data_IF_798643639204
#
_entry.id   IF_798643639204
#
_cell.length_a   1.000
_cell.length_b   1.000
_cell.length_c   1.000
_cell.angle_alpha   90.00
_cell.angle_beta   90.00
_cell.angle_gamma   90.00
#
_symmetry.space_group_name_H-M   'P 1'
#
loop_
_entity.id
_entity.type
_entity.pdbx_description
1 polymer ?
#
# COMPACT_ATOMS: atom_id res chain seq x y z
N UNK A 1 3.80 10.29 6.78
CA UNK A 1 2.44 8.52 6.05
C UNK A 1 2.01 8.15 7.18
N UNK A 2 3.00 6.87 7.65
CA UNK A 2 2.79 5.93 8.30
C UNK A 2 1.61 6.40 9.65
N UNK A 3 2.66 7.19 10.63
CA UNK A 3 1.78 7.87 11.57
C UNK A 3 0.13 8.62 11.45
N UNK A 4 -0.37 8.96 9.98
CA UNK A 4 -1.66 9.57 9.80
C UNK A 4 -2.43 8.05 9.16
N UNK A 5 -1.82 7.13 9.32
CA UNK A 5 -2.34 6.33 8.97
C UNK A 5 -2.29 5.45 10.69
N UNK A 6 -1.95 4.86 10.75
CA UNK A 6 -1.88 4.44 12.17
C UNK A 6 -2.91 4.84 13.29
N UNK A 7 -2.56 6.38 12.92
CA UNK A 7 -3.94 6.91 13.97
C UNK A 7 -5.14 6.48 13.71
N UNK A 8 -5.66 6.28 12.10
CA UNK A 8 -6.83 6.32 11.99
C UNK A 8 -7.11 4.91 12.17
N UNK A 9 -6.40 3.76 11.41
CA UNK A 9 -6.42 2.41 11.76
C UNK A 9 -6.83 2.01 13.36
N UNK A 10 -5.97 3.20 14.17
CA UNK A 10 -6.04 2.46 15.68
C UNK A 10 -7.23 2.91 16.28
N UNK A 11 -7.91 3.80 15.76
CA UNK A 11 -9.05 4.35 16.66
C UNK A 11 -10.41 3.59 15.69
N UNK A 12 -10.28 3.44 14.70
CA UNK A 12 -11.12 2.36 13.87
C UNK A 12 -11.29 1.38 14.56
N UNK A 13 -9.96 0.51 14.68
CA UNK A 13 -9.75 -0.26 15.43
C UNK A 13 -10.45 -0.85 17.19
N UNK A 14 -10.71 -0.11 17.36
CA UNK A 14 -11.25 0.72 19.05
C UNK A 14 -12.79 0.60 19.11
N UNK A 15 -12.77 1.50 17.98
CA UNK A 15 -14.46 1.96 18.09
C UNK A 15 -15.37 2.39 16.73
N UNK A 16 -15.31 1.11 15.80
CA UNK A 16 -16.26 0.90 14.31
C UNK A 16 -16.47 1.90 14.08
N UNK A 17 -16.75 3.23 14.15
CA UNK A 17 -16.95 4.10 13.69
C UNK A 17 -16.71 5.48 14.30
N UNK A 18 -15.74 5.99 13.09
CA UNK A 18 -15.34 7.48 13.58
C UNK A 18 -16.90 8.85 13.57
N UNK A 19 -16.73 9.17 14.96
CA UNK A 19 -18.33 9.96 14.87
C UNK A 19 -18.29 11.57 14.32
N UNK A 20 -18.43 12.16 13.97
CA UNK A 20 -19.02 13.69 13.35
C UNK A 20 -18.16 14.36 13.61
N UNK A 21 -18.01 14.70 15.03
CA UNK A 21 -17.00 15.64 15.96
C UNK A 21 -15.48 15.08 15.60
N UNK A 22 -15.58 13.75 15.81
CA UNK A 22 -13.84 12.90 15.64
C UNK A 22 -13.47 12.92 14.06
N UNK A 23 -14.51 13.31 13.32
CA UNK A 23 -14.07 13.44 11.69
C UNK A 23 -13.25 14.22 11.45
N UNK A 24 -13.79 15.76 12.19
CA UNK A 24 -13.34 17.28 12.21
C UNK A 24 -11.71 17.19 12.83
N UNK A 25 -11.82 16.51 13.89
CA UNK A 25 -10.45 16.60 14.53
C UNK A 25 -9.44 16.23 13.72
N UNK A 26 -9.71 14.43 13.17
CA UNK A 26 -8.84 14.03 12.51
C UNK A 26 -8.45 14.65 10.79
N UNK A 27 -9.36 15.41 10.08
CA UNK A 27 -9.37 15.90 8.99
C UNK A 27 -8.19 16.75 9.53
N UNK A 28 -8.74 17.56 10.58
CA UNK A 28 -7.89 18.53 10.68
C UNK A 28 -6.35 18.56 11.26
N UNK A 29 -6.03 17.19 11.57
CA UNK A 29 -4.65 16.64 12.07
C UNK A 29 -4.08 16.23 10.90
N UNK A 30 -4.99 15.57 9.57
CA UNK A 30 -4.09 15.62 8.30
C UNK A 30 -3.53 16.60 7.42
N UNK A 31 -4.78 17.77 7.32
CA UNK A 31 -4.38 19.10 7.22
C UNK A 31 -2.88 19.35 7.53
N UNK A 32 -3.13 19.64 8.46
CA UNK A 32 -1.82 20.43 9.64
C UNK A 32 -1.16 19.33 9.58
N UNK A 33 -0.70 18.32 9.20
CA UNK A 33 0.63 17.63 8.82
C UNK A 33 0.92 17.65 7.79
N UNK A 34 0.03 17.64 6.71
CA UNK A 34 0.47 18.13 5.28
C UNK A 34 0.73 19.53 4.83
N UNK A 35 -0.02 20.76 5.69
CA UNK A 35 0.82 22.35 6.00
C UNK A 35 1.73 21.73 6.07
N UNK A 36 2.34 21.66 7.45
CA UNK A 36 3.50 21.46 7.83
C UNK A 36 4.44 21.08 7.25
N UNK A 37 4.40 20.54 5.96
CA UNK A 37 5.32 19.47 5.13
C UNK A 37 5.71 20.58 3.75
N UNK A 38 4.27 20.93 3.44
CA UNK A 38 3.91 22.17 2.16
C UNK A 38 4.56 23.83 2.33
N UNK A 39 4.08 23.98 3.61
CA UNK A 39 4.38 25.79 4.17
C UNK A 39 5.35 25.95 5.00
N UNK A 40 5.97 24.91 6.16
CA UNK A 40 6.48 25.85 7.14
C UNK A 40 7.05 26.74 7.15
N UNK A 41 7.01 28.16 7.69
CA UNK A 41 7.97 29.11 8.17
C UNK A 41 8.21 28.63 9.84
N UNK A 42 7.66 27.92 10.74
CA UNK A 42 7.97 27.93 11.86
C UNK A 42 7.83 26.18 11.51
N UNK A 43 8.90 25.26 12.47
CA UNK A 43 9.15 24.16 12.94
C UNK A 43 10.33 23.65 13.96
N UNK A 44 9.68 22.56 14.36
CA UNK A 44 10.68 21.91 15.52
C UNK A 44 11.71 21.18 14.57
N UNK A 45 12.99 20.61 15.60
CA UNK A 45 14.00 20.32 14.58
C UNK A 45 13.58 19.06 13.95
N UNK A 46 12.91 18.22 14.31
CA UNK A 46 12.69 17.33 13.18
C UNK A 46 11.60 17.67 12.13
N UNK A 47 11.04 18.41 12.03
CA UNK A 47 9.75 19.01 10.68
C UNK A 47 11.12 19.82 10.28
N UNK A 48 12.42 20.14 10.72
CA UNK A 48 13.19 20.92 9.54
C UNK A 48 13.95 20.11 8.86
N UNK A 49 14.63 18.85 9.85
CA UNK A 49 15.31 17.64 9.13
C UNK A 49 14.27 17.22 7.89
N UNK A 50 13.48 17.11 8.18
CA UNK A 50 11.97 16.48 7.10
C UNK A 50 11.83 17.28 5.59
N UNK A 51 12.17 18.36 5.94
CA UNK A 51 12.52 19.37 5.06
C UNK A 51 13.30 20.01 4.47
N UNK A 52 14.50 19.81 4.98
CA UNK A 52 15.97 19.99 4.80
C UNK A 52 16.63 18.60 3.64
N UNK A 53 15.41 17.28 3.79
CA UNK A 53 15.89 16.16 3.44
C UNK A 53 15.17 15.94 1.83
N UNK A 54 13.46 16.53 2.18
CA UNK A 54 12.69 16.87 0.44
C UNK A 54 13.36 17.62 -0.22
N UNK A 55 14.05 18.55 0.32
CA UNK A 55 14.66 19.40 -0.60
C UNK A 55 16.05 18.90 -0.86
N UNK A 56 16.83 18.36 -0.08
CA UNK A 56 18.06 17.78 -0.48
C UNK A 56 18.02 16.99 -1.58
N UNK A 57 16.91 15.25 -1.37
CA UNK A 57 16.59 14.50 -2.58
C UNK A 57 15.59 14.79 -3.32
N UNK A 58 14.96 15.93 -3.33
CA UNK A 58 14.53 16.13 -4.10
C UNK A 58 13.26 15.40 -4.67
N UNK A 59 12.44 15.52 -3.65
CA UNK A 59 11.20 14.36 -3.39
C UNK A 59 10.27 15.53 -3.95
N UNK A 60 8.94 14.89 -4.91
CA UNK A 60 7.91 15.41 -4.96
C UNK A 60 6.97 15.60 -3.85
N UNK A 61 6.15 16.85 -3.40
CA UNK A 61 5.44 17.22 -2.72
C UNK A 61 4.07 16.62 -2.94
N UNK A 62 3.72 16.24 -4.56
CA UNK A 62 2.23 15.41 -4.84
C UNK A 62 1.80 13.94 -4.24
N UNK A 63 3.12 12.98 -3.70
CA UNK A 63 2.47 11.93 -3.03
C UNK A 63 1.95 12.38 -1.68
N UNK A 64 2.57 13.46 -1.10
CA UNK A 64 1.89 13.85 -0.06
C UNK A 64 0.60 14.44 0.20
N UNK A 65 0.14 15.11 -0.80
CA UNK A 65 -0.84 15.76 -1.43
C UNK A 65 -1.89 14.64 -1.49
N UNK A 66 -1.80 13.40 -2.01
CA UNK A 66 -2.47 12.60 -2.59
C UNK A 66 -2.64 11.45 -1.85
N UNK A 67 -1.77 11.35 -0.66
CA UNK A 67 -2.27 10.33 0.48
C UNK A 67 -2.77 11.05 1.42
N UNK A 68 -2.56 12.89 1.72
CA UNK A 68 -3.70 12.92 2.48
C UNK A 68 -4.84 12.95 2.20
N UNK A 69 -5.30 12.93 1.00
CA UNK A 69 -6.69 12.89 0.53
C UNK A 69 -7.27 11.82 0.69
N UNK A 70 -6.32 10.79 0.62
CA UNK A 70 -6.75 9.16 0.69
C UNK A 70 -7.20 9.17 2.05
N UNK A 71 -5.64 9.83 2.85
CA UNK A 71 -6.70 9.64 4.63
C UNK A 71 -7.78 10.62 4.99
N UNK A 72 -7.84 11.40 4.34
CA UNK A 72 -9.26 12.48 4.41
C UNK A 72 -10.83 11.74 4.07
N UNK A 73 -10.67 10.79 2.85
CA UNK A 73 -11.85 9.99 2.49
C UNK A 73 -11.60 8.68 3.12
N UNK A 74 -10.69 7.92 4.24
CA UNK A 74 -11.01 6.75 4.94
C UNK A 74 -11.28 7.46 5.99
N UNK A 75 -10.96 8.62 6.85
CA UNK A 75 -11.78 9.25 8.12
C UNK A 75 -13.46 9.69 7.60
N UNK A 76 -13.92 9.63 6.41
CA UNK A 76 -15.35 10.34 5.91
C UNK A 76 -16.05 8.86 5.55
N UNK A 77 -15.60 8.09 5.42
CA UNK A 77 -16.43 6.92 4.57
C UNK A 77 -15.50 5.30 5.48
N UNK A 78 -16.83 4.84 5.79
CA UNK A 78 -16.62 3.36 6.19
C UNK A 78 -16.23 2.18 4.96
N UNK A 79 -15.38 1.74 4.04
CA UNK A 79 -15.02 1.51 3.11
C UNK A 79 -15.04 1.91 2.05
N UNK A 80 -15.73 1.05 0.87
CA UNK A 80 -15.58 1.74 -0.79
C UNK A 80 -16.77 1.37 -1.36
N UNK A 81 -17.81 1.82 -1.89
CA UNK A 81 -18.95 1.65 -2.70
C UNK A 81 -18.66 1.19 -4.25
N UNK A 82 -17.20 0.86 -3.83
CA UNK A 82 -16.76 0.17 -6.03
C UNK A 82 -15.85 0.27 -5.61
N UNK A 83 -15.35 -0.95 -6.49
CA UNK A 83 -13.77 -1.36 -7.17
C UNK A 83 -13.02 -0.01 -7.49
N UNK A 84 -13.32 0.96 -8.20
CA UNK A 84 -13.28 2.02 -8.83
C UNK A 84 -12.89 3.17 -7.51
N UNK A 85 -13.52 3.22 -6.34
CA UNK A 85 -13.16 4.25 -5.46
C UNK A 85 -12.34 3.82 -4.73
N UNK A 86 -11.84 1.77 -4.82
CA UNK A 86 -11.48 1.43 -4.08
C UNK A 86 -9.44 1.98 -4.51
N UNK A 87 -9.18 1.84 -5.59
CA UNK A 87 -8.58 2.02 -7.06
C UNK A 87 -8.15 3.52 -6.54
N UNK A 88 -8.76 4.54 -6.71
CA UNK A 88 -8.87 5.99 -6.44
C UNK A 88 -8.30 6.14 -5.31
N UNK A 89 -8.63 5.41 -4.12
CA UNK A 89 -7.86 5.57 -2.40
C UNK A 89 -6.57 4.93 -2.57
N UNK A 90 -6.71 3.62 -3.15
CA UNK A 90 -4.97 3.07 -3.45
C UNK A 90 -4.01 4.09 -4.00
N UNK A 91 -4.49 4.83 -4.88
CA UNK A 91 -3.32 6.07 -5.62
C UNK A 91 -2.95 6.94 -4.59
N UNK A 92 -3.62 6.91 -3.51
CA UNK A 92 -2.81 7.56 -2.55
C UNK A 92 -2.34 6.74 -0.75
N UNK A 93 -3.03 5.64 -0.87
CA UNK A 93 -2.39 5.25 0.41
C UNK A 93 -1.43 3.71 -0.04
N UNK A 94 -1.49 3.55 -1.31
CA UNK A 94 -0.29 2.96 -2.06
C UNK A 94 0.62 3.21 -2.81
N UNK A 95 0.37 3.95 -3.79
CA UNK A 95 0.84 4.55 -5.39
C UNK A 95 1.82 5.77 -4.60
N UNK A 96 0.93 7.02 -3.68
CA UNK A 96 1.64 7.90 -3.17
C UNK A 96 3.03 7.78 -2.39
N UNK A 97 3.06 6.68 -1.45
CA UNK A 97 3.98 6.09 -0.57
C UNK A 97 5.14 5.54 -1.44
N UNK A 98 4.74 4.60 -2.09
CA UNK A 98 5.47 3.57 -3.42
C UNK A 98 6.25 5.04 -4.46
N UNK A 99 5.79 5.75 -5.07
CA UNK A 99 6.44 6.89 -5.74
C UNK A 99 7.67 7.31 -5.02
N UNK A 100 7.56 7.59 -3.54
CA UNK A 100 8.66 8.37 -3.09
C UNK A 100 9.94 7.23 -3.06
N UNK A 101 9.38 5.99 -2.66
CA UNK A 101 10.59 5.36 -2.55
C UNK A 101 11.50 4.65 -4.12
N UNK A 102 10.15 5.04 -4.98
CA UNK A 102 10.72 4.77 -6.21
C UNK A 102 11.37 5.88 -6.49
N UNK A 103 11.72 6.98 -6.56
CA UNK A 103 12.06 8.49 -6.44
C UNK A 103 13.51 8.62 -6.25
N UNK A 104 13.46 7.73 -4.95
CA UNK A 104 14.73 7.61 -4.07
C UNK A 104 15.64 6.69 -4.82
N UNK A 105 15.19 5.59 -5.05
CA UNK A 105 16.10 4.56 -5.55
C UNK A 105 16.37 4.81 -7.61
N UNK A 106 15.46 6.46 -7.71
CA UNK A 106 15.94 6.72 -9.74
C UNK A 106 16.62 7.94 -9.64
N UNK A 107 17.03 8.45 -8.04
CA UNK A 107 17.58 9.60 -8.20
C UNK A 107 19.33 9.57 -8.29
N UNK A 108 19.52 10.74 -8.96
CA UNK A 108 21.38 10.30 -9.84
C UNK A 108 22.09 11.86 -9.62
N UNK A 109 23.20 11.02 -8.76
CA UNK A 109 24.01 12.29 -8.24
C UNK A 109 25.01 13.07 -9.20
N UNK A 110 24.56 14.22 -9.65
CA UNK A 110 25.57 14.65 -10.91
C UNK A 110 26.15 15.99 -10.30
N UNK A 111 27.43 16.01 -10.25
CA UNK A 111 28.40 17.55 -9.71
C UNK A 111 28.04 17.39 -8.21
N UNK A 112 27.58 16.71 -7.37
CA UNK A 112 27.66 17.05 -5.87
C UNK A 112 25.85 17.45 -6.02
N UNK A 113 25.05 17.55 -6.77
CA UNK A 113 23.63 17.62 -6.69
C UNK A 113 22.95 16.06 -6.59
N UNK A 114 21.95 15.90 -5.92
CA UNK A 114 20.82 14.79 -6.91
C UNK A 114 20.09 15.92 -7.70
N UNK A 115 19.66 14.86 -8.93
CA UNK A 115 18.51 15.24 -9.95
C UNK A 115 17.67 13.63 -9.81
N UNK A 116 16.72 15.06 -10.42
CA UNK A 116 15.42 13.78 -10.51
C UNK A 116 15.62 12.76 -11.71
N UNK A 117 15.12 11.07 -11.09
CA UNK A 117 14.80 10.21 -11.97
C UNK A 117 14.81 10.63 -13.52
N UNK A 118 14.97 9.75 -14.26
CA UNK A 118 15.23 9.82 -15.74
C UNK A 118 13.65 9.32 -16.22
N UNK A 119 13.17 8.83 -15.52
CA UNK A 119 11.48 8.37 -15.82
C UNK A 119 10.27 8.93 -14.83
N UNK A 120 8.96 8.67 -15.53
CA UNK A 120 8.09 9.16 -14.40
C UNK A 120 7.53 8.19 -13.36
N UNK A 121 7.79 8.79 -12.10
CA UNK A 121 8.32 8.36 -10.61
C UNK A 121 6.87 7.16 -10.29
N UNK A 122 5.30 8.01 -10.65
CA UNK A 122 4.06 7.66 -10.69
C UNK A 122 3.77 6.52 -11.57
N UNK A 123 4.63 6.70 -12.63
CA UNK A 123 4.40 5.58 -13.32
C UNK A 123 4.89 4.45 -13.63
N UNK A 124 6.07 4.30 -13.04
CA UNK A 124 6.93 3.46 -12.67
C UNK A 124 6.55 2.65 -11.19
N UNK A 125 6.18 3.54 -10.97
CA UNK A 125 5.43 2.79 -9.21
C UNK A 125 4.32 2.19 -8.90
N UNK A 126 3.67 2.50 -9.92
CA UNK A 126 1.90 2.31 -9.70
C UNK A 126 1.74 1.10 -10.24
N UNK A 127 2.30 -0.18 -10.84
CA UNK A 127 1.58 -1.45 -10.94
C UNK A 127 2.10 -2.33 -10.04
N UNK A 128 3.34 -1.63 -9.17
CA UNK A 128 4.12 -2.68 -8.30
C UNK A 128 3.30 -2.37 -6.51
N UNK A 129 3.35 -0.83 -6.77
CA UNK A 129 1.94 -0.97 -5.83
C UNK A 129 0.62 -1.42 -5.54
N UNK A 130 -0.03 -1.07 -6.88
CA UNK A 130 -1.76 -1.78 -6.80
C UNK A 130 -1.34 -3.27 -6.33
N UNK A 131 -0.38 -4.08 -6.99
CA UNK A 131 -0.11 -5.09 -7.19
C UNK A 131 0.22 -5.62 -5.36
N UNK A 132 1.31 -5.00 -4.42
CA UNK A 132 1.13 -5.53 -3.34
C UNK A 132 0.06 -5.06 -2.62
N UNK A 133 -0.85 -3.60 -2.81
CA UNK A 133 -1.87 -3.65 -2.29
C UNK A 133 -2.85 -4.27 -2.12
N UNK A 134 -3.28 -5.11 -3.49
CA UNK A 134 -4.11 -5.90 -3.73
C UNK A 134 -4.18 -7.30 -2.95
N UNK A 135 -2.31 -7.66 -2.88
CA UNK A 135 -2.30 -8.99 -2.20
C UNK A 135 -2.30 -8.32 -0.59
N UNK A 136 -2.04 -7.06 -0.19
CA UNK A 136 -1.65 -7.00 0.87
C UNK A 136 -3.37 -7.13 2.09
N UNK A 137 -4.54 -6.66 1.22
CA UNK A 137 -6.07 -6.61 1.37
C UNK A 137 -6.43 -8.37 1.58
N UNK A 138 -5.90 -9.52 0.86
CA UNK A 138 -6.20 -10.25 0.92
C UNK A 138 -5.35 -11.28 2.04
N UNK A 139 -3.96 -10.88 2.27
CA UNK A 139 -3.02 -11.26 3.19
C UNK A 139 -4.24 -10.93 4.86
N UNK A 140 -3.62 -9.66 4.66
CA UNK A 140 -4.78 -8.85 6.33
C UNK A 140 -6.09 -9.34 6.40
N UNK A 141 -6.66 -9.81 5.23
CA UNK A 141 -8.00 -10.19 5.97
C UNK A 141 -9.19 -10.02 6.75
N UNK A 142 -8.25 -11.36 7.24
CA UNK A 142 -8.73 -11.93 9.27
C UNK A 142 -8.41 -10.21 9.83
N UNK A 143 -7.23 -10.24 9.93
CA UNK A 143 -6.84 -8.97 10.75
C UNK A 143 -7.90 -7.89 10.77
N UNK A 144 -7.69 -7.20 9.68
CA UNK A 144 -8.50 -6.01 9.01
C UNK A 144 -9.99 -6.27 9.31
N UNK A 145 -10.81 -7.01 9.21
CA UNK A 145 -12.62 -7.64 9.61
C UNK A 145 -12.57 -7.53 10.99
N UNK A 146 -11.26 -8.29 11.61
CA UNK A 146 -11.36 -8.14 13.41
C UNK A 146 -11.13 -6.59 14.12
N UNK A 147 -10.16 -6.27 12.94
CA UNK A 147 -10.21 -4.41 13.73
C UNK A 147 -11.60 -3.39 12.72
N UNK A 148 -12.10 -3.88 12.06
CA UNK A 148 -13.36 -3.20 11.45
C UNK A 148 -13.07 -2.43 10.46
N UNK A 149 -12.26 -2.93 9.78
CA UNK A 149 -11.44 -2.47 8.74
C UNK A 149 -12.11 -3.01 7.69
N UNK A 150 -12.57 -2.48 6.32
CA UNK A 150 -12.94 -3.17 5.11
C UNK A 150 -12.72 -2.58 3.92
N UNK A 151 -11.54 -3.33 3.23
CA UNK A 151 -10.96 -2.71 2.18
C UNK A 151 -11.33 -3.49 0.80
N UNK A 152 -12.38 -4.70 1.09
CA UNK A 152 -13.65 -4.48 0.07
C UNK A 152 -14.04 -3.79 -0.51
N UNK A 153 -14.47 -4.02 -1.78
CA UNK A 153 -15.58 -2.97 -2.60
C UNK A 153 -16.93 -3.76 -2.20
N UNK A 154 -17.44 -3.04 -1.81
CA UNK A 154 -19.42 -3.32 -1.61
C UNK A 154 -19.71 -3.71 -3.47
N UNK A 155 -19.77 -3.24 -4.55
CA UNK A 155 -20.10 -3.32 -5.14
C UNK A 155 -19.76 -5.12 -5.60
N UNK A 156 -18.68 -5.70 -4.86
CA UNK A 156 -18.30 -6.88 -5.34
C UNK A 156 -18.42 -7.67 -4.46
N UNK A 157 -18.31 -7.46 -3.12
CA UNK A 157 -18.76 -8.10 -2.35
C UNK A 157 -20.45 -8.16 -2.56
N UNK A 158 -21.20 -7.36 -3.15
CA UNK A 158 -23.29 -7.76 -3.65
C UNK A 158 -23.00 -8.73 -4.76
N UNK A 159 -22.00 -8.25 -5.96
CA UNK A 159 -22.02 -9.23 -6.86
C UNK A 159 -21.98 -10.81 -6.60
N UNK A 160 -20.82 -10.86 -5.61
CA UNK A 160 -20.84 -11.88 -5.12
C UNK A 160 -21.64 -12.93 -4.23
N UNK A 161 -22.65 -12.43 -3.68
CA UNK A 161 -24.06 -12.64 -3.21
C UNK A 161 -23.50 -12.97 -1.85
N UNK A 162 -23.09 -11.63 -1.42
CA UNK A 162 -22.16 -11.60 0.27
C UNK A 162 -22.37 -10.66 1.21
N UNK A 163 -22.02 -10.23 2.11
CA UNK A 163 -22.83 -8.78 2.84
C UNK A 163 -21.40 -9.06 3.68
N UNK A 164 -20.98 -7.48 4.13
CA UNK A 164 -19.81 -7.43 5.13
C UNK A 164 -19.95 -8.14 6.52
N UNK A 165 -21.00 -8.50 6.32
CA UNK A 165 -21.34 -9.56 8.17
C UNK A 165 -20.58 -10.82 7.79
N UNK A 166 -21.42 -11.25 6.42
CA UNK A 166 -20.91 -12.63 6.00
C UNK A 166 -19.28 -12.76 5.93
N UNK A 167 -18.33 -11.83 5.52
CA UNK A 167 -17.12 -11.43 5.53
C UNK A 167 -16.01 -11.60 7.23
N UNK A 168 -17.06 -10.71 7.93
CA UNK A 168 -16.70 -11.14 9.52
C UNK A 168 -17.28 -12.07 10.38
N UNK A 169 -18.17 -13.06 9.75
CA UNK A 169 -18.32 -14.22 9.99
C UNK A 169 -16.98 -14.99 9.71
N UNK A 170 -16.41 -15.37 8.20
CA UNK A 170 -15.54 -15.75 7.85
C UNK A 170 -13.89 -15.47 8.79
N UNK A 171 -14.00 -14.03 8.91
CA UNK A 171 -12.79 -13.88 9.44
C UNK A 171 -12.93 -14.51 10.80
N UNK A 172 -14.21 -14.51 11.54
CA UNK A 172 -14.18 -15.35 12.91
C UNK A 172 -13.99 -16.78 12.84
N UNK A 173 -13.95 -17.29 12.02
CA UNK A 173 -13.80 -18.64 11.64
C UNK A 173 -14.70 -19.66 11.28
N UNK A 174 -15.88 -19.01 11.10
CA UNK A 174 -16.52 -19.62 9.96
C UNK A 174 -16.00 -19.96 8.84
N UNK A 175 -16.41 -21.14 7.82
CA UNK A 175 -16.14 -21.92 6.50
C UNK A 175 -16.16 -20.98 5.56
N UNK A 176 -15.30 -20.77 5.19
CA UNK A 176 -15.71 -19.67 3.54
C UNK A 176 -16.14 -20.44 2.56
N UNK A 177 -16.79 -20.00 2.02
CA UNK A 177 -18.07 -20.60 0.97
C UNK A 177 -17.44 -20.07 -0.73
N UNK A 178 -18.18 -21.24 -1.69
CA UNK A 178 -17.58 -20.60 -2.81
C UNK A 178 -17.88 -18.79 -3.23
N UNK A 179 -18.86 -18.65 -2.49
CA UNK A 179 -19.19 -17.13 -2.65
C UNK A 179 -17.96 -16.07 -2.24
N UNK A 180 -17.27 -16.07 -1.81
CA UNK A 180 -16.67 -15.55 -0.58
C UNK A 180 -14.63 -16.02 -1.71
N UNK A 181 -14.35 -17.26 -2.13
CA UNK A 181 -13.51 -17.85 -3.45
C UNK A 181 -13.72 -17.13 -4.33
N UNK A 182 -15.29 -16.52 -4.85
CA UNK A 182 -15.21 -15.91 -6.26
C UNK A 182 -14.73 -14.29 -5.91
N UNK A 183 -15.13 -13.99 -4.73
CA UNK A 183 -14.59 -12.64 -4.61
C UNK A 183 -13.30 -12.37 -4.53
N UNK A 184 -12.57 -13.27 -4.14
CA UNK A 184 -10.68 -13.62 -3.36
C UNK A 184 -10.34 -13.78 -4.95
N UNK A 185 -11.06 -14.26 -5.88
CA UNK A 185 -10.71 -15.02 -7.36
C UNK A 185 -10.40 -13.23 -7.99
N UNK A 186 -11.27 -12.81 -7.72
CA UNK A 186 -11.16 -11.34 -8.73
C UNK A 186 -10.58 -10.17 -8.42
N UNK A 187 -10.21 -10.09 -7.07
CA UNK A 187 -9.09 -9.45 -6.43
C UNK A 187 -7.85 -9.99 -6.61
N UNK A 188 -7.87 -11.26 -6.73
CA UNK A 188 -6.15 -12.03 -6.98
C UNK A 188 -5.68 -11.66 -8.84
N UNK A 189 -7.02 -12.13 -9.37
CA UNK A 189 -7.11 -11.99 -10.53
C UNK A 189 -6.64 -10.17 -11.29
N UNK A 190 -7.02 -9.45 -10.46
CA UNK A 190 -6.69 -8.01 -10.70
C UNK A 190 -5.34 -7.78 -10.45
N UNK A 191 -4.80 -8.45 -9.18
CA UNK A 191 -3.67 -8.33 -8.67
C UNK A 191 -2.11 -9.13 -9.43
N UNK A 192 -2.87 -10.28 -10.04
CA UNK A 192 -1.99 -10.90 -11.14
C UNK A 192 -1.70 -9.91 -12.81
N UNK A 193 -2.64 -9.24 -12.96
CA UNK A 193 -2.25 -8.21 -13.90
C UNK A 193 -1.43 -6.99 -13.81
N UNK A 194 -1.35 -6.32 -11.93
CA UNK A 194 -0.23 -5.52 -12.17
C UNK A 194 0.76 -6.44 -11.72
N UNK A 195 0.85 -7.63 -11.34
CA UNK A 195 2.42 -8.23 -11.17
C UNK A 195 2.91 -8.27 -12.56
N UNK A 196 2.22 -8.62 -13.48
CA UNK A 196 2.74 -8.87 -14.81
C UNK A 196 3.27 -7.35 -15.33
N UNK A 197 2.23 -6.37 -15.02
CA UNK A 197 2.68 -4.80 -15.84
C UNK A 197 3.94 -4.43 -14.65
N UNK A 198 3.68 -4.81 -13.36
CA UNK A 198 5.40 -4.69 -12.39
C UNK A 198 6.40 -5.44 -13.29
N UNK A 199 6.81 -6.38 -13.73
CA UNK A 199 7.91 -6.86 -14.22
C UNK A 199 8.07 -6.13 -15.71
N UNK A 200 7.04 -5.66 -17.11
CA UNK A 200 7.67 -5.04 -17.50
C UNK A 200 8.11 -3.71 -17.21
N UNK A 201 7.95 -2.86 -16.24
CA UNK A 201 8.13 -1.74 -15.72
C UNK A 201 9.48 -1.86 -15.13
N UNK A 202 9.95 -2.87 -14.19
CA UNK A 202 10.73 -3.39 -13.75
C UNK A 202 12.14 -3.37 -15.18
N UNK A 203 11.50 -4.52 -15.98
CA UNK A 203 12.65 -4.37 -17.45
C UNK A 203 13.16 -3.18 -17.44
N UNK A 204 12.14 -2.15 -17.62
CA UNK A 204 12.16 -1.19 -18.63
C UNK A 204 13.08 0.17 -17.46
N UNK A 205 12.73 0.23 -16.63
CA UNK A 205 14.23 1.09 -15.41
C UNK A 205 14.94 0.58 -15.19
N UNK A 206 15.28 -0.63 -15.04
CA UNK A 206 16.36 -1.21 -14.52
C UNK A 206 17.72 -1.05 -15.16
N UNK A 207 17.58 -0.60 -16.25
CA UNK A 207 19.15 0.12 -17.17
C UNK A 207 19.23 1.56 -16.54
N UNK A 208 18.26 2.00 -16.05
CA UNK A 208 18.36 3.17 -15.70
C UNK A 208 18.95 3.51 -14.31
N UNK A 209 18.80 2.49 -13.60
CA UNK A 209 19.56 2.16 -12.23
C UNK A 209 20.37 2.13 -11.60
N UNK A 210 21.13 2.27 -10.78
CA UNK A 210 22.27 1.76 -9.70
C UNK A 210 21.90 0.57 -9.66
N UNK A 211 22.91 -0.66 -9.80
CA UNK A 211 22.64 -2.02 -9.29
C UNK A 211 22.09 -2.28 -7.82
N UNK A 212 22.33 -1.20 -6.86
CA UNK A 212 21.84 -2.03 -5.39
C UNK A 212 20.53 -0.86 -4.96
N UNK A 213 20.17 -0.40 -6.05
CA UNK A 213 18.38 0.14 -6.65
C UNK A 213 17.94 -0.87 -7.45
N UNK A 214 18.12 -1.59 -8.51
CA UNK A 214 17.90 -2.26 -8.89
C UNK A 214 17.33 -3.69 -8.16
N UNK A 215 18.31 -4.11 -7.22
CA UNK A 215 18.02 -5.17 -5.88
C UNK A 215 17.04 -4.61 -4.85
N UNK A 216 17.18 -3.36 -4.24
CA UNK A 216 15.99 -2.81 -3.97
C UNK A 216 14.88 -2.77 -4.51
N UNK A 217 14.34 -2.60 -5.69
CA UNK A 217 13.25 -2.94 -6.51
C UNK A 217 12.43 -4.35 -6.68
N UNK A 218 13.69 -5.17 -6.68
CA UNK A 218 13.58 -6.92 -6.75
C UNK A 218 13.24 -7.49 -5.48
N UNK A 219 13.88 -6.75 -4.26
CA UNK A 219 13.40 -7.51 -2.98
C UNK A 219 12.12 -6.52 -2.54
N UNK A 220 11.86 -5.49 -3.03
CA UNK A 220 10.30 -5.40 -2.44
C UNK A 220 9.58 -5.76 -2.87
N UNK A 221 9.49 -6.07 -4.56
CA UNK A 221 8.57 -6.87 -5.43
C UNK A 221 8.24 -8.39 -4.80
N UNK A 222 9.58 -9.11 -4.78
CA UNK A 222 9.55 -10.40 -4.62
C UNK A 222 9.48 -10.84 -3.19
N UNK A 223 9.07 -9.97 -1.84
CA UNK A 223 8.54 -10.19 -0.99
C UNK A 223 7.27 -10.11 -1.03
N UNK A 224 6.49 -9.72 -1.99
CA UNK A 224 4.78 -9.28 -2.22
C UNK A 224 4.31 -10.50 -3.03
N UNK A 225 5.76 -10.85 -3.65
CA UNK A 225 5.13 -12.48 -4.39
C UNK A 225 5.28 -13.56 -3.49
N UNK A 226 5.62 -13.27 -2.12
CA UNK A 226 5.87 -14.46 -1.26
C UNK A 226 4.53 -14.77 -0.74
N UNK A 227 3.50 -13.60 -0.39
CA UNK A 227 2.44 -13.63 0.26
C UNK A 227 1.58 -14.20 -1.50
N UNK A 228 1.37 -13.53 -2.23
CA UNK A 228 1.01 -13.78 -3.81
C UNK A 228 0.74 -15.35 -3.68
N UNK A 229 2.09 -15.93 -4.14
CA UNK A 229 2.16 -17.45 -3.84
C UNK A 229 1.29 -17.93 -2.52
N UNK A 230 1.45 -17.65 -1.98
CA UNK A 230 0.40 -18.48 -0.65
C UNK A 230 -1.23 -18.50 -0.89
N UNK A 231 -1.58 -17.74 -1.77
CA UNK A 231 -3.64 -17.45 -1.68
C UNK A 231 -3.50 -18.50 -2.72
N UNK A 232 -3.94 -19.74 -1.85
CA UNK A 232 -4.81 -21.02 -2.80
C UNK A 232 -6.25 -20.38 -2.39
N UNK A 233 -6.89 -19.90 -3.80
CA UNK A 233 -8.21 -19.40 -4.28
C UNK A 233 -8.99 -20.83 -3.45
N UNK A 234 -8.99 -22.07 -4.02
CA UNK A 234 -8.90 -23.31 -3.91
C UNK A 234 -9.38 -23.64 -2.46
N UNK A 235 -8.46 -24.41 -1.76
CA UNK A 235 -8.33 -24.74 -0.23
C UNK A 235 -8.31 -23.42 0.90
N UNK A 236 -8.12 -22.95 0.03
CA UNK A 236 -7.36 -22.05 1.40
C UNK A 236 -7.82 -21.46 2.57
N UNK A 237 -7.72 -20.84 3.51
CA UNK A 237 -8.69 -20.75 4.72
C UNK A 237 -8.63 -18.76 4.92
N UNK A 238 -7.72 -18.48 4.17
CA UNK A 238 -7.30 -17.41 4.81
C UNK A 238 -7.36 -16.25 5.74
N UNK A 239 -6.64 -16.79 6.86
CA UNK A 239 -6.08 -16.66 7.83
C UNK A 239 -5.04 -15.62 8.16
N UNK A 240 -4.61 -14.98 8.96
CA UNK A 240 -3.52 -14.35 8.99
C UNK A 240 -2.47 -15.02 8.99
N UNK A 241 -2.48 -16.72 9.81
CA UNK A 241 -1.10 -17.55 10.19
C UNK A 241 -1.25 -17.91 8.39
N UNK A 242 -2.17 -18.41 7.75
CA UNK A 242 -2.02 -18.88 6.39
C UNK A 242 -0.99 -18.36 5.83
N UNK A 243 -1.43 -16.91 5.22
CA UNK A 243 -0.91 -15.97 3.99
C UNK A 243 0.51 -14.94 4.81
N UNK A 244 0.70 -15.17 6.10
CA UNK A 244 1.61 -14.29 6.23
C UNK A 244 2.77 -15.25 6.58
N UNK A 245 3.70 -14.80 5.58
CA UNK A 245 5.28 -15.41 5.54
C UNK A 245 5.85 -15.45 6.81
N UNK A 246 6.43 -16.46 7.58
CA UNK A 246 7.51 -16.35 9.24
C UNK A 246 8.58 -15.25 8.22
N UNK A 247 9.31 -14.74 10.11
CA UNK A 247 10.84 -14.18 9.74
C UNK A 247 11.25 -14.88 8.79
N UNK A 248 11.61 -16.14 8.98
CA UNK A 248 12.66 -17.05 8.79
C UNK A 248 12.23 -17.09 7.60
N UNK A 249 11.39 -17.40 6.47
CA UNK A 249 10.65 -17.56 5.23
C UNK A 249 11.11 -16.25 4.85
N UNK A 250 10.99 -15.09 5.12
CA UNK A 250 11.05 -13.70 4.54
C UNK A 250 12.88 -13.58 4.56
N UNK A 251 13.73 -14.11 5.33
CA UNK A 251 15.31 -13.91 5.65
C UNK A 251 15.51 -14.56 4.05
N UNK A 252 15.43 -16.01 4.37
CA UNK A 252 15.60 -17.03 3.48
C UNK A 252 15.49 -16.17 1.89
N UNK A 253 14.40 -15.67 1.52
CA UNK A 253 13.83 -15.23 0.13
C UNK A 253 14.81 -14.32 -0.09
N UNK A 254 14.60 -13.21 1.04
CA UNK A 254 16.36 -12.20 0.40
C UNK A 254 17.09 -12.13 0.39
N UNK A 255 17.50 -13.08 1.57
CA UNK A 255 19.47 -14.13 1.03
C UNK A 255 19.58 -14.90 -0.64
N UNK A 256 18.19 -15.65 -0.53
CA UNK A 256 18.05 -15.86 -1.91
C UNK A 256 18.54 -14.78 -3.01
N UNK A 257 17.50 -13.57 -3.16
CA UNK A 257 17.55 -12.89 -3.86
C UNK A 257 18.71 -11.92 -4.27
N UNK A 258 19.70 -11.64 -2.76
CA UNK A 258 20.92 -11.64 -3.02
C UNK A 258 21.94 -12.21 -3.49
N UNK A 259 22.18 -13.35 -3.39
CA UNK A 259 22.67 -14.31 -4.30
C UNK A 259 22.86 -15.01 -5.57
N UNK A 260 21.42 -14.67 -5.97
CA UNK A 260 21.30 -14.73 -7.47
C UNK A 260 20.93 -13.24 -8.12
N UNK A 261 21.20 -11.74 -7.62
CA UNK A 261 21.19 -11.12 -8.02
C UNK A 261 22.47 -10.99 -9.25
N UNK A 262 22.37 -10.27 -10.56
CA UNK A 262 23.17 -10.27 -11.56
C UNK A 262 23.30 -8.47 -12.25
N UNK A 263 23.86 -7.71 -11.56
CA UNK A 263 23.82 -6.60 -12.26
C UNK A 263 24.02 -6.33 -13.64
#
# INVERSE_FOLDING_TARGET
MRAIDDLIDNFKAKNKLIEPDERKKFVANVEDWLKMIIISKECNSLQRELIETVEKFRIPLWPMEVFAKSMIYEINNDGFPTLGTFLEYADGASVAPASIFVHLNGIQKINGRYENPPFDVKWAATPCAIFSYLVHIIRDFQKDQLNNLSYFADDLIIRNHLSRKALREFANGKPVNKNFRNLIKQYYSLADEYRLKTYDIIKEIRPLLEPRYQLSLEIIFDLYMMVFERIDIKNGKFTTEELNPTPEETKDRVYSIIMNFKS
#
